data_IF_874508444034
#
_entry.id   IF_874508444034
#
_cell.length_a   1.000
_cell.length_b   1.000
_cell.length_c   1.000
_cell.angle_alpha   90.00
_cell.angle_beta   90.00
_cell.angle_gamma   90.00
#
_symmetry.space_group_name_H-M   'P 1'
#
loop_
_entity.id
_entity.type
_entity.pdbx_description
1 polymer ?
#
# COMPACT_ATOMS: atom_id res chain seq x y z
N UNK A 1 -23.42 -30.03 2.31
CA UNK A 1 -23.30 -28.41 2.13
C UNK A 1 -21.90 -28.08 3.31
N UNK A 2 -21.81 -28.60 4.43
CA UNK A 2 -20.55 -27.62 5.51
C UNK A 2 -19.59 -28.20 5.02
N UNK A 3 -18.79 -29.36 4.17
CA UNK A 3 -17.36 -29.99 3.84
C UNK A 3 -17.25 -28.53 2.71
N UNK A 4 -18.22 -28.14 2.00
CA UNK A 4 -17.89 -27.32 0.45
C UNK A 4 -17.57 -25.84 1.42
N UNK A 5 -18.46 -25.76 2.38
CA UNK A 5 -18.03 -24.25 2.65
C UNK A 5 -16.80 -23.80 3.64
N UNK A 6 -16.19 -24.91 4.30
CA UNK A 6 -15.33 -25.40 5.14
C UNK A 6 -13.87 -25.66 3.84
N UNK A 7 -14.26 -26.26 2.89
CA UNK A 7 -13.27 -26.08 1.77
C UNK A 7 -12.85 -24.88 1.41
N UNK A 8 -13.61 -24.06 0.81
CA UNK A 8 -14.28 -22.76 0.43
C UNK A 8 -13.38 -21.79 1.19
N UNK A 9 -13.77 -21.63 2.30
CA UNK A 9 -13.32 -21.16 3.47
C UNK A 9 -11.01 -21.05 3.41
N UNK A 10 -10.92 -22.60 3.63
CA UNK A 10 -10.09 -22.89 3.75
C UNK A 10 -8.97 -22.70 2.28
N UNK A 11 -9.47 -22.99 1.09
CA UNK A 11 -8.51 -21.87 0.02
C UNK A 11 -8.79 -20.55 0.03
N UNK A 12 -9.87 -19.82 0.38
CA UNK A 12 -9.88 -17.94 0.41
C UNK A 12 -8.83 -17.68 1.37
N UNK A 13 -8.79 -18.27 2.29
CA UNK A 13 -7.74 -18.04 3.47
C UNK A 13 -6.31 -18.27 3.14
N UNK A 14 -6.13 -19.74 2.34
CA UNK A 14 -4.69 -19.48 1.46
C UNK A 14 -4.26 -18.69 0.58
N UNK A 15 -5.12 -18.46 0.10
CA UNK A 15 -5.41 -17.15 -1.06
C UNK A 15 -4.74 -15.57 -0.39
N UNK A 16 -5.85 -15.23 0.70
CA UNK A 16 -5.66 -14.56 1.48
C UNK A 16 -3.90 -14.31 2.05
N UNK A 17 -3.47 -15.33 2.79
CA UNK A 17 -2.35 -15.65 3.20
C UNK A 17 -0.78 -15.01 2.15
N UNK A 18 -1.15 -15.95 1.00
CA UNK A 18 -0.15 -15.55 -0.31
C UNK A 18 -0.23 -14.13 -0.77
N UNK A 19 -1.59 -12.95 -0.26
CA UNK A 19 -1.73 -11.94 -0.73
C UNK A 19 -0.94 -11.24 -0.30
N UNK A 20 -1.61 -11.22 1.23
CA UNK A 20 -0.68 -10.52 2.50
C UNK A 20 0.69 -10.80 2.25
N UNK A 21 1.50 -12.08 2.14
CA UNK A 21 2.81 -12.11 1.58
C UNK A 21 3.48 -11.15 0.60
N UNK A 22 2.75 -10.97 -0.22
CA UNK A 22 3.41 -10.31 -1.86
C UNK A 22 2.80 -9.13 -1.68
N UNK A 23 2.06 -8.51 -0.87
CA UNK A 23 1.68 -7.31 -0.59
C UNK A 23 2.49 -6.63 0.94
N UNK A 24 3.46 -7.93 1.49
CA UNK A 24 4.15 -6.98 2.80
C UNK A 24 3.56 -6.37 3.68
N UNK A 25 2.60 -7.57 4.34
CA UNK A 25 1.67 -7.05 5.15
C UNK A 25 2.13 -7.99 6.24
N UNK A 26 1.77 -7.84 7.98
CA UNK A 26 2.53 -8.39 8.61
C UNK A 26 1.94 -10.12 9.05
N UNK A 27 2.91 -11.11 9.08
CA UNK A 27 4.43 -10.69 9.78
C UNK A 27 5.25 -10.83 8.59
N UNK A 28 5.11 -10.68 7.04
CA UNK A 28 6.06 -11.09 5.84
C UNK A 28 6.31 -9.71 5.17
N UNK A 29 6.46 -8.39 5.90
CA UNK A 29 6.36 -7.00 5.45
C UNK A 29 7.82 -7.33 5.22
N UNK A 30 8.99 -7.69 6.17
CA UNK A 30 10.59 -7.70 6.34
C UNK A 30 11.19 -7.21 4.95
N UNK A 31 10.80 -8.34 3.50
CA UNK A 31 11.51 -8.14 2.32
C UNK A 31 11.08 -6.44 1.70
N UNK A 32 10.43 -5.94 1.84
CA UNK A 32 9.88 -4.88 1.19
C UNK A 32 10.89 -3.42 1.86
N UNK A 33 11.14 -3.43 3.03
CA UNK A 33 12.24 -2.14 3.48
C UNK A 33 13.43 -2.68 2.83
N UNK A 34 13.87 -4.07 2.85
CA UNK A 34 14.88 -4.43 2.51
C UNK A 34 15.47 -4.49 1.02
N UNK A 35 14.10 -4.60 0.27
CA UNK A 35 13.91 -4.14 -1.49
C UNK A 35 14.24 -2.73 -1.81
N UNK A 36 14.79 -1.60 -0.77
CA UNK A 36 14.75 -0.55 -0.77
C UNK A 36 16.10 -0.24 -1.58
N UNK A 37 17.24 -1.01 -1.15
CA UNK A 37 18.53 -1.03 -2.27
C UNK A 37 18.75 -1.02 -2.96
N UNK A 38 17.18 -1.37 -3.95
CA UNK A 38 17.40 -1.49 -5.50
C UNK A 38 17.88 0.29 -6.16
N UNK A 39 17.93 0.22 -7.52
CA UNK A 39 17.92 1.37 -8.20
C UNK A 39 16.28 2.09 -7.96
N UNK A 40 16.50 3.43 -7.80
CA UNK A 40 15.08 4.02 -7.51
C UNK A 40 14.00 3.60 -8.68
N UNK A 41 14.45 3.82 -10.04
CA UNK A 41 13.47 3.28 -10.95
C UNK A 41 12.39 2.13 -10.74
N UNK A 42 13.43 0.88 -10.67
CA UNK A 42 13.03 -0.64 -9.95
C UNK A 42 12.10 -0.19 -8.24
N UNK A 43 12.19 0.60 -7.50
CA UNK A 43 11.67 0.63 -6.24
C UNK A 43 10.04 1.27 -6.80
N UNK A 44 10.23 2.30 -7.52
CA UNK A 44 8.95 3.31 -8.34
C UNK A 44 8.14 2.30 -8.56
N UNK A 45 8.55 1.46 -9.64
CA UNK A 45 7.91 0.19 -10.28
C UNK A 45 7.18 -0.91 -9.47
N UNK A 46 8.12 -1.15 -8.36
CA UNK A 46 7.58 -2.17 -7.88
C UNK A 46 6.37 -1.46 -6.55
N UNK A 47 6.81 -0.61 -5.89
CA UNK A 47 5.98 -0.21 -4.89
C UNK A 47 4.16 0.21 -5.98
N UNK A 48 4.68 1.25 -7.05
CA UNK A 48 3.51 2.09 -7.82
C UNK A 48 2.84 1.53 -8.58
N UNK A 49 3.57 0.69 -9.27
CA UNK A 49 2.66 0.02 -10.39
C UNK A 49 2.34 -1.16 -10.49
N UNK A 50 3.06 -2.53 -9.72
CA UNK A 50 3.23 -3.54 -9.95
C UNK A 50 3.33 -4.66 -8.89
N UNK A 51 3.95 -5.05 -8.50
CA UNK A 51 4.52 -6.35 -7.94
C UNK A 51 3.63 -6.36 -5.92
N UNK A 52 3.46 -5.31 -5.54
CA UNK A 52 2.98 -5.21 -3.97
C UNK A 52 1.51 -5.15 -4.16
N UNK A 53 0.89 -4.44 -5.79
CA UNK A 53 -0.47 -4.63 -5.42
C UNK A 53 -1.12 -6.10 -6.26
N UNK A 54 -0.74 -6.58 -6.76
CA UNK A 54 -0.70 -8.40 -7.46
C UNK A 54 -1.42 -8.96 -6.29
N UNK A 55 -0.80 -9.28 -4.87
CA UNK A 55 -1.18 -9.57 -3.55
C UNK A 55 -2.56 -9.25 -3.57
N UNK A 56 -2.79 -7.76 -3.56
CA UNK A 56 -4.22 -7.26 -3.25
C UNK A 56 -5.26 -7.77 -4.18
N UNK A 57 -4.72 -7.54 -5.60
CA UNK A 57 -5.60 -7.72 -7.28
C UNK A 57 -6.25 -9.35 -6.57
N UNK A 58 -5.22 -10.50 -6.45
CA UNK A 58 -5.75 -11.34 -6.56
C UNK A 58 -6.73 -11.66 -5.40
N UNK A 59 -6.39 -10.77 -4.55
CA UNK A 59 -7.49 -11.70 -3.51
C UNK A 59 -8.74 -10.54 -3.51
N UNK A 60 -8.71 -9.63 -4.27
CA UNK A 60 -10.01 -9.15 -4.67
C UNK A 60 -10.81 -10.00 -5.58
N UNK A 61 -10.06 -10.59 -6.57
CA UNK A 61 -10.08 -11.40 -8.09
C UNK A 61 -11.21 -12.62 -7.55
N UNK A 62 -10.35 -13.08 -6.18
CA UNK A 62 -10.71 -14.08 -5.38
C UNK A 62 -12.12 -14.23 -4.71
N UNK A 63 -12.15 -12.95 -4.15
CA UNK A 63 -13.55 -12.19 -3.85
C UNK A 63 -14.60 -12.77 -4.77
N UNK A 64 -14.74 -12.06 -5.89
CA UNK A 64 -15.37 -11.64 -7.02
C UNK A 64 -16.19 -12.80 -7.41
N UNK A 65 -14.54 -14.09 -7.71
CA UNK A 65 -15.12 -15.30 -8.26
C UNK A 65 -15.85 -15.85 -7.10
N UNK A 66 -15.93 -15.79 -6.03
CA UNK A 66 -16.18 -17.35 -4.83
C UNK A 66 -17.72 -17.01 -4.42
N UNK A 67 -18.30 -15.88 -5.62
CA UNK A 67 -19.58 -15.67 -4.90
C UNK A 67 -19.55 -15.58 -3.52
N UNK A 68 -21.24 -16.18 -3.06
CA UNK A 68 -20.80 -16.79 -1.19
C UNK A 68 -19.71 -16.44 -0.44
N UNK A 69 -18.83 -15.63 -0.06
CA UNK A 69 -17.94 -15.94 1.15
C UNK A 69 -18.25 -16.11 2.66
N UNK A 70 -17.62 -17.02 3.39
CA UNK A 70 -17.39 -17.16 4.33
C UNK A 70 -16.95 -15.84 5.34
N UNK A 71 -17.88 -15.83 6.49
CA UNK A 71 -17.44 -14.56 7.09
C UNK A 71 -16.05 -14.81 7.73
N UNK A 72 -15.69 -15.57 8.41
CA UNK A 72 -14.08 -15.97 8.76
C UNK A 72 -13.04 -14.89 7.77
N UNK A 73 -13.13 -15.13 6.56
CA UNK A 73 -12.52 -14.54 5.93
C UNK A 73 -12.46 -12.89 5.78
N UNK A 74 -13.43 -12.31 5.97
CA UNK A 74 -13.76 -10.85 5.92
C UNK A 74 -12.86 -10.54 7.24
N UNK A 75 -13.55 -11.20 8.89
CA UNK A 75 -12.85 -11.07 10.12
C UNK A 75 -11.37 -11.10 9.57
N UNK A 76 -10.27 -12.20 9.33
CA UNK A 76 -8.80 -12.45 9.41
C UNK A 76 -8.43 -11.49 8.56
N UNK A 77 -8.93 -11.01 6.91
CA UNK A 77 -8.52 -9.95 6.59
C UNK A 77 -8.65 -8.06 6.93
N UNK A 78 -9.49 -8.16 7.95
CA UNK A 78 -9.69 -6.89 8.62
C UNK A 78 -8.64 -6.84 9.50
N UNK A 79 -8.64 -7.82 11.05
CA UNK A 79 -7.68 -7.88 11.67
C UNK A 79 -6.17 -7.64 11.65
N UNK A 80 -5.80 -8.66 10.31
CA UNK A 80 -4.94 -8.42 9.59
C UNK A 80 -3.86 -6.96 8.85
N UNK A 81 -5.37 -6.19 8.47
CA UNK A 81 -5.05 -4.52 7.84
C UNK A 81 -5.02 -4.09 9.07
N UNK A 82 -5.59 -3.95 9.89
CA UNK A 82 -5.74 -3.05 11.38
C UNK A 82 -4.73 -3.27 12.03
N UNK A 83 -3.61 -4.68 12.41
CA UNK A 83 -2.97 -4.68 12.91
C UNK A 83 -1.26 -4.15 12.23
N UNK A 84 -1.65 -4.54 10.33
CA UNK A 84 -0.29 -4.05 10.01
C UNK A 84 -0.76 -2.44 9.39
N UNK A 85 -1.57 -1.53 9.31
CA UNK A 85 -2.19 -0.38 9.41
C UNK A 85 -1.43 0.14 10.56
N UNK A 86 -1.65 -0.10 11.80
CA UNK A 86 -0.96 0.10 12.84
C UNK A 86 0.84 0.09 12.97
N UNK A 87 0.95 -0.88 12.99
CA UNK A 87 2.44 -1.02 12.73
C UNK A 87 3.45 -0.25 11.52
N UNK A 88 2.64 -0.48 10.02
CA UNK A 88 3.00 0.02 9.38
C UNK A 88 3.35 2.06 9.95
N UNK A 89 2.23 2.45 10.55
CA UNK A 89 2.41 3.65 11.09
C UNK A 89 4.11 4.03 11.71
N UNK A 90 3.54 2.81 13.47
CA UNK A 90 4.53 3.12 13.67
C UNK A 90 6.39 2.82 13.38
N UNK A 91 6.25 2.47 12.62
CA UNK A 91 7.56 2.07 11.87
C UNK A 91 7.91 2.64 10.88
N UNK A 92 7.12 3.65 10.24
CA UNK A 92 7.18 4.85 9.31
C UNK A 92 7.60 6.04 10.21
N UNK A 93 7.49 6.09 11.15
CA UNK A 93 7.98 7.43 12.56
C UNK A 93 9.48 8.01 12.40
N UNK A 94 10.21 6.60 12.92
CA UNK A 94 11.06 6.65 12.79
C UNK A 94 12.23 6.70 11.95
N UNK A 95 11.98 6.36 11.26
CA UNK A 95 12.65 6.80 9.70
C UNK A 95 13.12 7.44 9.04
N UNK A 96 14.06 7.42 9.27
CA UNK A 96 15.62 8.53 8.56
C UNK A 96 15.89 8.62 6.90
N UNK A 97 15.24 7.10 6.55
CA UNK A 97 16.11 7.35 4.94
C UNK A 97 14.21 7.39 3.89
N UNK A 98 14.36 8.01 3.13
CA UNK A 98 13.49 8.71 2.08
C UNK A 98 12.67 7.62 1.68
N UNK A 99 13.76 5.96 0.94
CA UNK A 99 12.65 5.44 0.69
C UNK A 99 12.62 3.95 1.41
N UNK A 100 12.87 3.97 2.73
CA UNK A 100 12.43 3.03 3.87
C UNK A 100 11.29 3.63 4.07
N UNK A 101 11.04 5.07 4.26
CA UNK A 101 9.96 5.52 4.92
C UNK A 101 8.74 5.35 3.66
N UNK A 102 8.86 5.45 2.18
CA UNK A 102 7.94 5.07 1.53
C UNK A 102 7.65 3.76 1.51
N UNK A 103 8.52 3.09 1.66
CA UNK A 103 8.30 1.81 1.90
C UNK A 103 7.02 1.05 2.95
N UNK A 104 7.44 1.97 4.25
CA UNK A 104 6.87 1.76 5.34
C UNK A 104 5.08 2.54 4.98
N UNK A 105 5.25 3.09 4.37
CA UNK A 105 4.07 4.02 4.10
C UNK A 105 3.38 3.00 3.08
N UNK A 106 4.08 2.40 1.59
CA UNK A 106 3.44 1.61 1.08
C UNK A 106 2.40 0.64 1.82
N UNK A 107 3.03 0.03 2.97
CA UNK A 107 2.39 -1.13 3.71
C UNK A 107 1.27 -0.78 4.17
N UNK A 108 1.34 0.16 5.10
CA UNK A 108 0.19 0.85 5.64
C UNK A 108 -0.70 1.21 4.77
N UNK A 109 -0.63 1.60 3.39
CA UNK A 109 -1.75 2.40 2.69
C UNK A 109 -2.69 1.01 2.13
N UNK A 110 -1.61 -0.38 1.98
CA UNK A 110 -2.09 -1.38 1.20
C UNK A 110 -2.84 -2.19 2.26
N UNK A 111 -2.50 -2.16 3.43
CA UNK A 111 -3.79 -2.42 4.57
C UNK A 111 -4.96 -1.83 4.51
N UNK A 112 -5.35 -0.39 3.89
CA UNK A 112 -6.75 0.04 3.80
C UNK A 112 -7.49 -0.58 2.68
N UNK A 113 -6.87 -1.16 1.73
CA UNK A 113 -7.22 -1.80 0.67
C UNK A 113 -7.71 -3.43 1.01
N UNK A 114 -7.02 -4.31 2.16
CA UNK A 114 -6.74 -5.32 2.85
C UNK A 114 -8.20 -5.27 3.73
N UNK A 115 -8.15 -3.75 4.02
CA UNK A 115 -9.77 -3.57 5.08
C UNK A 115 -10.53 -3.69 4.53
N UNK A 116 -11.02 -2.79 3.31
CA UNK A 116 -12.24 -2.22 2.22
C UNK A 116 -12.76 -3.61 1.74
N UNK A 117 -11.64 -4.41 1.42
CA UNK A 117 -11.85 -5.94 0.39
C UNK A 117 -12.27 -6.73 1.95
N UNK A 118 -11.77 -7.10 2.96
CA UNK A 118 -12.59 -7.44 4.16
C UNK A 118 -13.51 -7.17 4.57
N UNK A 119 -14.42 -5.66 4.72
CA UNK A 119 -15.68 -5.08 4.72
C UNK A 119 -16.53 -5.48 3.64
N UNK A 120 -15.71 -5.73 2.39
CA UNK A 120 -17.01 -6.03 1.12
C UNK A 120 -17.29 -7.70 1.53
N UNK A 121 -16.81 -8.26 2.29
CA UNK A 121 -17.09 -9.90 2.72
C UNK A 121 -18.70 -9.81 3.34
N UNK A 122 -18.97 -8.63 4.00
CA UNK A 122 -19.96 -8.25 4.89
C UNK A 122 -21.19 -7.70 4.26
N UNK A 123 -21.15 -7.24 2.80
CA UNK A 123 -21.75 -6.57 1.63
C UNK A 123 -21.91 -5.19 1.37
N UNK A 124 -21.22 -4.95 1.89
CA UNK A 124 -20.25 -3.30 1.55
C UNK A 124 -19.76 -2.92 -0.03
N UNK A 125 -20.83 -3.31 -0.82
CA UNK A 125 -20.18 -3.00 -2.21
C UNK A 125 -19.54 -1.55 -2.24
N UNK A 126 -19.52 -0.42 -1.62
CA UNK A 126 -19.23 0.83 -1.61
C UNK A 126 -17.44 0.80 -0.53
N UNK A 127 -17.35 -0.64 -0.09
CA UNK A 127 -15.79 -0.46 0.78
C UNK A 127 -14.80 -1.22 -0.58
N UNK A 128 -15.82 -1.92 -1.33
CA UNK A 128 -14.89 -3.08 -2.22
C UNK A 128 -14.41 -1.86 -3.58
N UNK A 129 -15.73 -0.92 -4.04
CA UNK A 129 -15.36 0.29 -4.38
C UNK A 129 -14.38 0.91 -4.16
N UNK A 130 -14.49 1.20 -3.11
CA UNK A 130 -13.18 2.36 -2.54
C UNK A 130 -11.66 1.39 -2.37
N UNK A 131 -11.80 0.22 -1.77
CA UNK A 131 -10.63 -0.39 -2.50
C UNK A 131 -10.04 -0.36 -3.84
N UNK A 132 -10.98 -0.66 -4.71
CA UNK A 132 -10.37 -0.79 -5.67
C UNK A 132 -9.85 0.53 -6.23
N UNK A 133 -10.63 1.66 -6.16
CA UNK A 133 -10.11 2.94 -6.54
C UNK A 133 -9.06 3.65 -5.71
N UNK A 134 -8.80 2.84 -4.52
CA UNK A 134 -7.69 3.59 -3.70
C UNK A 134 -6.09 2.46 -4.13
N UNK A 135 -6.69 1.36 -4.81
CA UNK A 135 -5.48 0.68 -5.88
C UNK A 135 -4.75 1.79 -6.99
N UNK A 136 -5.82 2.27 -7.53
CA UNK A 136 -5.28 3.18 -8.92
C UNK A 136 -4.90 4.12 -8.26
N UNK A 137 -5.27 5.08 -7.25
CA UNK A 137 -5.38 6.23 -6.65
C UNK A 137 -3.27 6.15 -6.50
N UNK A 138 -3.34 5.30 -5.47
CA UNK A 138 -2.15 4.97 -4.25
C UNK A 138 -0.98 4.61 -5.83
N UNK A 139 -1.13 4.41 -6.66
CA UNK A 139 -0.22 3.71 -8.04
C UNK A 139 0.57 5.35 -8.22
N UNK A 140 -0.41 6.48 -8.54
CA UNK A 140 0.11 7.48 -9.34
C UNK A 140 0.90 8.30 -8.56
N UNK A 141 0.26 8.20 -6.93
CA UNK A 141 0.39 9.20 -5.71
C UNK A 141 2.07 8.28 -5.87
N UNK A 142 2.58 7.34 -5.43
CA UNK A 142 3.63 6.45 -5.24
C UNK A 142 4.71 6.75 -6.55
N UNK A 143 4.18 6.37 -7.40
CA UNK A 143 5.19 6.47 -8.36
C UNK A 143 5.88 7.90 -8.43
N UNK A 144 5.00 9.05 -8.25
CA UNK A 144 5.16 10.25 -8.52
C UNK A 144 6.51 10.13 -7.51
N UNK A 145 6.28 9.78 -5.93
CA UNK A 145 6.61 10.26 -4.83
C UNK A 145 8.22 9.51 -5.08
N UNK A 146 8.06 8.12 -5.22
CA UNK A 146 9.59 7.43 -6.04
C UNK A 146 10.66 8.03 -7.03
N UNK A 147 9.88 8.50 -7.78
CA UNK A 147 10.80 9.27 -9.05
C UNK A 147 11.02 10.68 -8.41
N UNK A 148 10.65 11.57 -7.62
CA UNK A 148 11.01 12.42 -6.93
C UNK A 148 12.21 12.15 -6.09
N UNK A 149 12.20 11.04 -5.17
CA UNK A 149 12.66 10.49 -4.01
C UNK A 149 14.26 10.17 -4.76
N UNK A 150 14.29 9.65 -6.01
CA UNK A 150 15.19 9.22 -6.78
C UNK A 150 15.95 10.58 -7.43
N UNK A 151 15.17 11.17 -8.00
CA UNK A 151 15.83 12.72 -8.50
C UNK A 151 16.58 13.17 -7.18
N UNK A 152 16.13 13.68 -6.16
CA UNK A 152 16.50 14.00 -4.93
C UNK A 152 18.15 12.84 -4.64
N UNK A 153 18.12 11.97 -4.70
CA UNK A 153 18.80 11.11 -4.12
C UNK A 153 20.04 10.89 -4.60
N UNK A 154 19.73 10.94 -6.52
CA UNK A 154 20.69 11.33 -7.77
C UNK A 154 21.80 12.53 -7.56
N UNK A 155 20.69 14.28 -7.41
CA UNK A 155 21.31 15.29 -7.19
C UNK A 155 21.83 15.65 -5.97
N UNK A 156 21.66 14.79 -5.08
CA UNK A 156 22.56 15.52 -3.66
C UNK A 156 23.29 14.42 -3.10
N UNK A 157 23.30 12.97 -4.15
CA UNK A 157 24.28 11.91 -3.76
C UNK A 157 23.95 11.33 -2.00
N UNK A 158 22.46 11.95 -1.71
CA UNK A 158 22.08 11.06 -0.03
C UNK A 158 20.62 10.99 -0.16
N UNK A 159 19.81 9.88 0.14
CA UNK A 159 18.26 9.77 0.60
C UNK A 159 18.02 10.03 1.95
N UNK A 160 19.23 10.99 2.82
CA UNK A 160 18.74 10.98 4.14
C UNK A 160 17.63 12.35 4.49
N UNK A 161 16.63 11.94 4.85
CA UNK A 161 16.02 13.34 5.23
C UNK A 161 16.44 14.11 6.07
N UNK A 162 17.30 14.85 6.96
CA UNK A 162 18.26 15.39 7.87
C UNK A 162 18.73 15.92 6.67
N UNK A 163 19.16 15.82 5.51
CA UNK A 163 20.74 16.54 4.87
C UNK A 163 19.83 17.08 3.80
N UNK A 164 18.04 16.90 3.57
CA UNK A 164 17.21 16.98 2.23
C UNK A 164 16.76 18.84 2.60
N UNK A 165 17.66 19.33 4.08
CA UNK A 165 16.67 20.79 4.00
C UNK A 165 16.86 21.53 3.24
N UNK A 166 16.21 22.40 2.70
CA UNK A 166 16.30 23.42 2.18
C UNK A 166 16.34 23.22 0.38
N UNK A 167 15.93 22.14 0.11
CA UNK A 167 16.04 21.36 -1.14
C UNK A 167 14.97 21.95 -1.85
N UNK A 168 13.69 22.76 -1.67
CA UNK A 168 12.92 23.00 -2.73
C UNK A 168 12.96 24.60 -3.37
N UNK A 169 14.44 25.25 -2.46
CA UNK A 169 14.91 26.48 -2.74
C UNK A 169 15.84 26.20 -4.04
N UNK A 170 16.50 25.20 -4.06
CA UNK A 170 17.87 24.81 -4.62
C UNK A 170 16.57 24.17 -5.80
N UNK A 171 16.02 23.57 -5.73
CA UNK A 171 14.74 22.33 -6.89
C UNK A 171 13.79 22.98 -6.80
N UNK A 172 13.12 23.84 -7.12
CA UNK A 172 11.64 24.07 -6.91
C UNK A 172 10.30 23.53 -7.68
N UNK A 173 10.66 22.77 -8.38
CA UNK A 173 9.95 21.81 -9.25
C UNK A 173 9.93 20.61 -8.89
N UNK A 174 10.74 20.07 -8.63
CA UNK A 174 10.70 18.59 -7.61
C UNK A 174 10.58 18.99 -6.27
N UNK A 175 10.43 19.99 -5.51
CA UNK A 175 10.25 20.31 -4.20
C UNK A 175 8.36 20.62 -4.23
N UNK A 176 7.78 21.07 -4.75
CA UNK A 176 6.45 21.08 -5.57
C UNK A 176 6.04 20.23 -5.39
N UNK A 177 6.55 19.20 -6.26
CA UNK A 177 6.08 17.95 -6.50
C UNK A 177 6.16 16.94 -4.99
N UNK A 178 6.74 17.11 -4.94
CA UNK A 178 6.82 15.91 -3.04
C UNK A 178 5.96 16.58 -2.30
N UNK A 179 5.66 18.07 -2.53
CA UNK A 179 4.63 18.32 -1.91
C UNK A 179 3.22 17.73 -1.90
N UNK A 180 3.17 17.82 -3.17
CA UNK A 180 1.42 17.45 -3.78
C UNK A 180 1.79 15.95 -3.67
N UNK A 181 3.01 15.04 -4.31
CA UNK A 181 2.64 13.64 -3.52
C UNK A 181 2.62 13.19 -2.30
N UNK A 182 3.14 14.16 -1.53
CA UNK A 182 2.58 13.92 -0.19
C UNK A 182 1.47 13.95 0.27
N UNK A 183 0.90 15.10 -0.23
CA UNK A 183 -0.65 15.74 0.28
C UNK A 183 -1.30 14.40 -0.09
N UNK A 184 -1.08 13.80 -2.08
CA UNK A 184 -1.86 13.30 -2.39
C UNK A 184 -1.62 12.11 -1.41
N UNK A 185 -0.82 11.15 -0.74
CA UNK A 185 -0.81 9.97 -0.08
C UNK A 185 -1.30 10.29 1.10
N UNK A 186 -1.38 11.19 1.65
CA UNK A 186 -2.33 12.04 2.69
C UNK A 186 -4.10 11.76 2.69
N UNK A 187 -4.19 11.90 1.58
CA UNK A 187 -5.48 11.73 1.49
C UNK A 187 -6.04 13.13 1.51
N UNK A 188 -5.25 14.40 1.32
CA UNK A 188 -5.96 15.40 1.27
C UNK A 188 -6.95 15.96 0.45
N UNK A 189 -8.19 16.91 0.61
CA UNK A 189 -9.00 17.21 -0.73
C UNK A 189 -7.82 18.26 -1.03
N UNK A 190 -7.62 18.53 -2.24
CA UNK A 190 -8.98 17.93 -3.52
C UNK A 190 -8.17 16.51 -4.19
N UNK A 191 -6.87 16.09 -2.89
CA UNK A 191 -6.33 15.27 -3.68
C UNK A 191 -7.02 13.51 -4.22
N UNK A 192 -6.56 13.44 -5.35
CA UNK A 192 -7.32 11.88 -5.30
C UNK A 192 -7.53 10.46 -4.28
N UNK A 193 -6.91 10.62 -3.44
CA UNK A 193 -6.59 9.48 -2.61
C UNK A 193 -7.61 10.19 -1.71
N UNK A 194 -8.28 10.87 -1.22
CA UNK A 194 -9.61 11.56 -0.44
C UNK A 194 -10.19 10.54 -0.98
N UNK A 195 -10.48 10.83 -2.49
CA UNK A 195 -11.99 10.26 -2.74
C UNK A 195 -12.42 8.31 -2.70
N UNK A 196 -11.35 7.95 -2.02
CA UNK A 196 -10.64 6.78 -1.85
C UNK A 196 -10.36 6.03 -0.60
N UNK A 197 -10.70 7.23 0.26
CA UNK A 197 -10.72 6.94 1.71
C UNK A 197 -11.89 6.98 2.38
N UNK A 198 -13.13 8.06 1.64
CA UNK A 198 -14.41 8.72 2.14
C UNK A 198 -15.13 7.66 0.77
#
# INVERSE_FOLDING_TARGET
AGRVATLKAAVLLLVLVAALAKSAQVPMYMWLPSAMEAPTPVSAYLHGASMVKVGVCVFARALVSAGEIPEIVGWVAIIDAMVTMLFGFLMYLPQKDMKRLLAFSTIAQLSYVFFGLGLSVFGSQLAFDGAVCHIFNHAFAKTLFFLIAGSFSFTLGTRMLPKLRGIVKKYPISGVGFGVAALAIAGVPPMNTFFSKF
#
